data_IF_892103917065
#
_entry.id   IF_892103917065
#
_cell.length_a   1.000
_cell.length_b   1.000
_cell.length_c   1.000
_cell.angle_alpha   90.00
_cell.angle_beta   90.00
_cell.angle_gamma   90.00
#
_symmetry.space_group_name_H-M   'P 1'
#
loop_
_entity.id
_entity.type
_entity.pdbx_description
1 polymer ?
#
# COMPACT_ATOMS: atom_id res chain seq x y z
N UNK A 1 1.73 -0.57 -8.72
CA UNK A 1 0.44 -0.60 -8.73
C UNK A 1 0.00 -1.55 -10.61
N UNK A 2 -0.95 -2.94 -10.38
CA UNK A 2 -1.07 -3.31 -11.15
C UNK A 2 -2.30 -2.74 -11.58
N UNK A 3 -3.27 -2.61 -12.31
CA UNK A 3 -4.52 -2.58 -12.58
C UNK A 3 -5.26 -3.40 -13.45
N UNK A 4 -6.08 -3.97 -13.06
CA UNK A 4 -6.53 -4.52 -14.31
C UNK A 4 -7.70 -4.74 -14.66
N UNK A 5 -8.12 -4.44 -16.27
CA UNK A 5 -9.74 -4.14 -16.21
C UNK A 5 -9.71 -4.91 -18.00
N UNK A 6 -11.41 -4.67 -18.39
CA UNK A 6 -11.43 -5.70 -19.18
C UNK A 6 -13.10 -5.75 -19.13
N UNK A 7 -13.70 -5.86 -20.11
CA UNK A 7 -14.98 -6.00 -20.54
C UNK A 7 -15.34 -7.87 -20.73
N UNK A 8 -16.39 -8.11 -19.54
CA UNK A 8 -16.58 -9.84 -19.28
C UNK A 8 -17.06 -10.48 -20.58
N UNK A 9 -17.91 -9.71 -21.78
CA UNK A 9 -17.93 -10.31 -23.12
C UNK A 9 -16.55 -10.62 -24.15
N UNK A 10 -15.43 -10.30 -23.68
CA UNK A 10 -14.25 -9.87 -24.50
C UNK A 10 -13.64 -11.29 -24.23
N UNK A 11 -13.85 -11.79 -22.98
CA UNK A 11 -13.78 -13.43 -22.87
C UNK A 11 -14.31 -14.36 -23.21
N UNK A 12 -15.60 -14.40 -23.76
CA UNK A 12 -16.58 -15.21 -24.28
C UNK A 12 -16.69 -15.53 -25.92
N UNK A 13 -15.97 -14.06 -26.57
CA UNK A 13 -15.85 -13.66 -28.15
C UNK A 13 -14.39 -14.35 -28.54
N UNK A 14 -13.51 -14.07 -27.41
CA UNK A 14 -11.97 -14.81 -27.72
C UNK A 14 -11.79 -15.80 -27.33
N UNK A 15 -12.93 -16.64 -26.93
CA UNK A 15 -12.52 -17.86 -25.89
C UNK A 15 -11.29 -17.78 -25.04
N UNK A 16 -10.93 -16.93 -24.34
CA UNK A 16 -9.95 -17.12 -23.73
C UNK A 16 -10.27 -16.97 -21.93
N UNK A 17 -10.95 -17.79 -21.31
CA UNK A 17 -11.45 -17.52 -19.95
C UNK A 17 -9.99 -18.01 -19.04
N UNK A 18 -9.84 -19.86 -19.74
CA UNK A 18 -8.26 -19.89 -19.02
C UNK A 18 -7.18 -18.53 -18.92
N UNK A 19 -7.26 -17.45 -19.41
CA UNK A 19 -6.02 -16.29 -19.34
C UNK A 19 -6.59 -15.92 -17.64
N UNK A 20 -7.42 -15.58 -18.00
CA UNK A 20 -7.94 -14.71 -16.69
C UNK A 20 -7.95 -15.49 -15.31
N UNK A 21 -8.38 -16.55 -15.88
CA UNK A 21 -8.42 -17.88 -14.43
C UNK A 21 -6.81 -18.34 -13.90
N UNK A 22 -5.81 -18.14 -15.16
CA UNK A 22 -4.40 -18.60 -14.65
C UNK A 22 -3.93 -17.31 -13.97
N UNK A 23 -4.35 -16.08 -14.45
CA UNK A 23 -3.98 -15.36 -13.80
C UNK A 23 -4.51 -15.17 -12.48
N UNK A 24 -5.90 -15.28 -12.38
CA UNK A 24 -6.21 -14.92 -10.58
C UNK A 24 -5.62 -16.26 -9.80
N UNK A 25 -5.10 -17.14 -10.33
CA UNK A 25 -4.49 -18.74 -9.72
C UNK A 25 -2.87 -18.09 -9.27
N UNK A 26 -2.45 -17.35 -10.23
CA UNK A 26 -1.07 -17.11 -10.12
C UNK A 26 -1.30 -16.00 -8.87
N UNK A 27 -2.03 -14.92 -8.59
CA UNK A 27 -1.75 -13.30 -7.85
C UNK A 27 -2.35 -13.93 -6.84
N UNK A 28 -3.58 -14.93 -7.28
CA UNK A 28 -4.63 -15.13 -5.53
C UNK A 28 -3.92 -15.54 -4.37
N UNK A 29 -4.43 -15.01 -3.18
CA UNK A 29 -4.37 -15.53 -1.72
C UNK A 29 -2.64 -15.42 -1.39
N UNK A 30 -2.47 -14.22 -1.94
CA UNK A 30 -1.13 -13.92 -1.44
C UNK A 30 -1.06 -13.06 -0.06
N UNK A 31 -0.50 -12.65 0.90
CA UNK A 31 -0.23 -12.33 1.98
C UNK A 31 0.42 -10.72 1.53
N UNK A 32 1.42 -10.75 0.69
CA UNK A 32 2.30 -9.81 -0.06
C UNK A 32 1.33 -8.54 -0.55
N UNK A 33 0.35 -9.17 -1.29
CA UNK A 33 -0.22 -8.26 -2.11
C UNK A 33 -1.78 -7.40 -1.59
N UNK A 34 -2.21 -6.34 -1.98
CA UNK A 34 -2.65 -5.64 -1.55
C UNK A 34 -3.58 -5.75 -2.67
N UNK A 35 -5.29 -6.57 -2.27
CA UNK A 35 -6.60 -6.29 -3.27
C UNK A 35 -7.29 -4.65 -3.01
N UNK A 36 -7.22 -4.26 -4.03
CA UNK A 36 -7.98 -2.89 -3.44
C UNK A 36 -9.02 -2.76 -4.48
N UNK A 37 -9.98 -2.26 -4.43
CA UNK A 37 -10.70 -1.33 -5.11
C UNK A 37 -10.55 0.06 -5.33
N UNK A 38 -11.27 0.93 -6.49
CA UNK A 38 -10.53 1.72 -7.38
C UNK A 38 -10.90 3.44 -5.82
N UNK A 39 -11.67 2.94 -4.84
CA UNK A 39 -12.19 3.86 -4.10
C UNK A 39 -11.19 3.71 -2.92
N UNK A 40 -10.79 2.69 -2.18
CA UNK A 40 -9.68 2.31 -1.74
C UNK A 40 -8.32 2.44 -1.53
N UNK A 41 -7.97 2.30 -3.22
CA UNK A 41 -6.86 3.55 -3.46
C UNK A 41 -7.22 5.08 -3.02
N UNK A 42 -8.13 5.63 -3.37
CA UNK A 42 -8.32 6.70 -3.18
C UNK A 42 -8.13 7.44 -1.85
N UNK A 43 -8.85 6.69 -1.04
CA UNK A 43 -8.70 6.61 0.30
C UNK A 43 -7.57 6.54 0.68
N UNK A 44 -6.67 5.96 0.26
CA UNK A 44 -5.32 5.48 0.99
C UNK A 44 -4.40 7.00 0.37
N UNK A 45 -4.50 6.90 -1.38
CA UNK A 45 -4.05 8.22 -1.29
C UNK A 45 -4.14 9.63 -0.70
N UNK A 46 -5.46 9.44 -0.33
CA UNK A 46 -5.49 10.81 0.77
C UNK A 46 -5.18 10.75 2.24
N UNK A 47 -5.57 9.72 2.96
CA UNK A 47 -5.20 9.44 4.03
C UNK A 47 -3.71 9.66 3.82
N UNK A 48 -2.59 9.33 3.12
CA UNK A 48 -1.09 8.98 2.59
C UNK A 48 -1.19 10.94 2.74
N UNK A 49 -1.36 11.38 1.92
CA UNK A 49 -1.48 13.54 1.77
C UNK A 49 -1.86 13.72 2.83
N UNK A 50 -2.45 13.46 3.78
CA UNK A 50 -3.43 14.26 5.38
C UNK A 50 -2.18 13.76 6.34
N UNK A 51 -1.02 12.63 6.27
CA UNK A 51 -0.08 12.70 7.59
C UNK A 51 0.64 13.88 7.74
N UNK A 52 1.08 14.13 8.96
CA UNK A 52 1.75 15.22 9.10
C UNK A 52 2.79 15.01 10.11
N UNK A 53 4.24 15.61 9.43
CA UNK A 53 5.40 15.39 9.53
C UNK A 53 5.91 16.65 10.40
N UNK A 54 6.75 16.58 11.47
CA UNK A 54 7.48 16.87 11.95
C UNK A 54 8.40 17.77 10.96
N UNK A 55 8.95 19.13 11.39
CA UNK A 55 9.50 19.77 10.59
C UNK A 55 10.93 19.56 10.36
N UNK A 56 11.67 18.67 11.39
CA UNK A 56 12.82 17.77 11.07
C UNK A 56 12.75 16.30 10.59
N UNK A 57 11.50 15.91 10.05
CA UNK A 57 11.34 14.72 9.84
C UNK A 57 11.29 13.17 10.81
N UNK A 58 11.71 13.62 11.86
CA UNK A 58 12.14 12.77 12.79
C UNK A 58 10.93 11.82 13.31
N UNK A 59 9.42 12.53 13.00
CA UNK A 59 7.75 11.47 13.37
C UNK A 59 6.71 11.97 12.21
N UNK A 60 6.15 10.81 12.40
CA UNK A 60 4.64 11.29 11.69
C UNK A 60 3.80 10.65 12.68
N UNK A 61 2.45 11.54 12.53
CA UNK A 61 1.45 11.57 13.25
C UNK A 61 0.02 11.59 11.20
N UNK A 62 -0.35 10.42 11.95
CA UNK A 62 -1.64 10.04 11.02
C UNK A 62 -3.25 10.18 11.82
N UNK A 63 -3.60 11.31 11.38
CA UNK A 63 -4.89 11.90 11.91
C UNK A 63 -6.27 11.35 11.40
N UNK A 64 -5.60 10.07 10.33
CA UNK A 64 -6.85 9.17 10.07
C UNK A 64 -6.68 8.03 10.34
N UNK A 65 -8.45 7.47 10.22
CA UNK A 65 -8.18 5.96 10.76
C UNK A 65 -7.92 4.86 9.93
N UNK A 66 -7.40 5.32 8.64
CA UNK A 66 -6.44 4.30 7.97
C UNK A 66 -5.32 4.12 8.22
N UNK A 67 -4.48 2.80 8.71
CA UNK A 67 -3.50 2.85 8.13
C UNK A 67 -2.65 3.72 7.13
N UNK A 68 -1.35 3.93 7.56
CA UNK A 68 -0.21 4.19 6.20
C UNK A 68 0.92 3.81 6.29
N UNK A 69 1.41 3.40 5.45
CA UNK A 69 2.67 2.47 5.17
C UNK A 69 3.58 3.54 5.00
N UNK A 70 4.87 4.12 5.17
CA UNK A 70 6.25 4.21 4.80
C UNK A 70 7.37 3.90 5.07
N UNK A 71 8.01 4.23 3.68
CA UNK A 71 9.48 3.73 3.54
C UNK A 71 10.47 4.83 3.65
N UNK A 72 11.27 5.02 4.78
CA UNK A 72 12.03 5.75 5.04
C UNK A 72 13.26 4.58 5.20
N UNK A 73 14.81 5.48 4.06
CA UNK A 73 15.61 4.66 4.29
C UNK A 73 15.42 2.86 4.16
N UNK A 74 14.70 2.32 3.63
CA UNK A 74 14.88 1.45 3.57
C UNK A 74 13.99 0.40 4.48
N UNK A 75 13.13 1.16 5.86
CA UNK A 75 12.69 0.67 6.86
C UNK A 75 11.39 1.19 6.54
N UNK A 76 10.32 -0.32 6.21
CA UNK A 76 8.79 -0.41 6.34
C UNK A 76 8.47 0.39 7.67
N UNK A 77 7.67 1.39 7.44
CA UNK A 77 6.69 1.70 9.25
C UNK A 77 5.16 1.91 8.92
N UNK A 78 4.56 1.13 9.20
CA UNK A 78 2.97 1.29 9.63
C UNK A 78 2.84 2.54 10.67
N UNK A 79 2.00 3.41 9.82
CA UNK A 79 1.43 4.29 11.04
C UNK A 79 0.45 4.03 10.86
N UNK A 80 -0.32 3.55 12.04
CA UNK A 80 -2.00 3.52 12.21
C UNK A 80 -2.48 4.71 12.44
N UNK A 81 -3.64 4.67 12.31
CA UNK A 81 -5.09 5.73 12.18
C UNK A 81 -4.60 6.05 13.58
N UNK A 82 -4.92 7.69 13.81
CA UNK A 82 -4.50 8.33 15.17
C UNK A 82 -3.50 8.38 15.94
N UNK A 83 -2.33 7.28 15.20
CA UNK A 83 -1.00 7.06 16.03
C UNK A 83 0.11 7.95 15.56
N UNK A 84 1.06 8.32 16.70
CA UNK A 84 2.59 9.34 16.03
C UNK A 84 2.94 8.41 16.11
N UNK A 85 4.24 7.86 14.64
CA UNK A 85 5.65 6.99 14.45
C UNK A 85 6.57 7.72 14.91
N UNK A 86 8.03 7.73 15.41
CA UNK A 86 9.05 7.81 15.13
C UNK A 86 9.65 7.41 13.90
N UNK A 87 9.87 8.35 13.26
CA UNK A 87 10.97 8.00 12.09
C UNK A 87 12.43 7.91 12.74
N UNK A 88 13.17 6.82 13.46
CA UNK A 88 14.41 7.00 13.54
C UNK A 88 15.38 6.60 12.37
N UNK A 89 16.49 7.22 12.22
CA UNK A 89 17.70 6.61 11.54
C UNK A 89 18.28 5.59 13.00
N UNK A 90 18.13 4.51 12.71
CA UNK A 90 18.79 3.14 13.78
C UNK A 90 19.19 2.13 12.66
N UNK A 91 20.65 2.70 12.60
CA UNK A 91 21.56 1.50 12.25
C UNK A 91 22.77 1.82 11.85
N UNK A 92 23.43 2.93 12.30
CA UNK A 92 25.18 3.47 12.07
C UNK A 92 25.36 4.34 13.34
N UNK A 93 25.07 4.35 14.50
CA UNK A 93 25.41 5.61 15.54
C UNK A 93 25.33 4.56 17.09
N UNK A 94 26.05 3.17 17.07
CA UNK A 94 25.94 2.41 18.27
C UNK A 94 26.86 1.12 18.26
N UNK A 95 28.20 1.45 17.71
CA UNK A 95 29.55 1.02 18.17
C UNK A 95 30.63 1.82 18.20
N UNK A 96 30.76 2.07 19.27
CA UNK A 96 32.09 2.66 20.10
C UNK A 96 33.79 2.59 18.79
#
# INVERSE_FOLDING_TARGET
MLYVWGHSYEFDNDMNWDMIESFCKLVGGREDIWYATNMEIVDYLKAFRNLKFSADSQFALNPNALSVWLNVDGIIYEVKGGEQVRLSEDSRVSKI
#
